data_IF_835901071472
#
_entry.id   IF_835901071472
#
_cell.length_a   1.000
_cell.length_b   1.000
_cell.length_c   1.000
_cell.angle_alpha   90.00
_cell.angle_beta   90.00
_cell.angle_gamma   90.00
#
_symmetry.space_group_name_H-M   'P 1'
#
loop_
_entity.id
_entity.type
_entity.pdbx_description
1 polymer ?
#
# COMPACT_ATOMS: atom_id res chain seq x y z
N UNK A 1 -6.42 -14.38 17.12
CA UNK A 1 -6.56 -13.10 18.44
C UNK A 1 -7.54 -11.86 17.91
N UNK A 2 -8.70 -12.20 18.14
CA UNK A 2 -9.02 -10.39 17.52
C UNK A 2 -7.99 -9.31 18.09
N UNK A 3 -7.65 -8.61 17.48
CA UNK A 3 -6.98 -7.60 17.62
C UNK A 3 -8.13 -6.30 17.86
N UNK A 4 -8.36 -6.20 19.18
CA UNK A 4 -9.19 -4.67 19.58
C UNK A 4 -8.75 -3.32 19.07
N UNK A 5 -9.53 -2.42 18.39
CA UNK A 5 -8.70 -1.89 18.26
C UNK A 5 -8.52 -0.68 19.50
N UNK A 6 -7.44 -0.59 19.74
CA UNK A 6 -6.88 0.95 20.51
C UNK A 6 -7.55 1.70 19.86
N UNK A 7 -8.45 2.73 20.61
CA UNK A 7 -8.93 4.11 20.13
C UNK A 7 -7.48 5.19 18.90
N UNK A 8 -7.70 5.10 18.00
CA UNK A 8 -6.66 5.62 16.88
C UNK A 8 -6.77 5.47 15.62
N UNK A 9 -5.91 6.02 14.98
CA UNK A 9 -5.46 5.67 13.70
C UNK A 9 -4.52 5.16 13.14
N UNK A 10 -4.46 3.38 12.88
CA UNK A 10 -3.48 2.58 12.76
C UNK A 10 -2.16 2.60 11.78
N UNK A 11 -3.19 2.78 10.76
CA UNK A 11 -2.03 3.13 9.26
C UNK A 11 -1.61 4.43 9.45
N UNK A 12 -0.59 4.13 8.99
CA UNK A 12 0.94 5.89 8.86
C UNK A 12 1.45 5.33 7.61
N UNK A 13 2.11 6.67 7.56
CA UNK A 13 3.33 6.33 6.21
C UNK A 13 4.56 5.76 7.28
N UNK A 14 5.21 4.44 6.11
CA UNK A 14 6.24 3.45 6.81
C UNK A 14 7.10 5.03 7.39
N UNK A 15 8.21 4.78 7.91
CA UNK A 15 8.80 6.33 9.16
C UNK A 15 10.03 6.60 8.14
N UNK A 16 10.47 5.46 7.09
CA UNK A 16 11.33 6.01 6.20
C UNK A 16 10.61 7.45 5.16
N UNK A 17 9.69 7.32 5.04
CA UNK A 17 8.93 8.45 4.43
C UNK A 17 8.22 9.86 5.17
N UNK A 18 8.40 9.34 5.87
CA UNK A 18 7.31 10.06 7.89
C UNK A 18 8.35 11.20 8.08
N UNK A 19 7.62 12.72 8.32
CA UNK A 19 8.12 13.67 8.05
C UNK A 19 9.55 14.28 6.99
N UNK A 20 9.99 13.27 6.17
CA UNK A 20 9.94 13.53 4.86
C UNK A 20 9.45 13.90 3.55
N UNK A 21 9.25 15.35 3.85
CA UNK A 21 8.03 15.74 2.43
C UNK A 21 8.75 15.21 1.00
N UNK A 22 10.21 15.28 0.74
CA UNK A 22 11.42 15.37 -0.39
C UNK A 22 11.05 13.81 -0.97
N UNK A 23 11.39 12.71 0.43
CA UNK A 23 11.45 11.34 0.25
C UNK A 23 9.95 11.04 -0.03
N UNK A 24 8.89 11.68 0.34
CA UNK A 24 7.33 11.18 -0.07
C UNK A 24 7.12 11.80 -1.48
N UNK A 25 7.52 12.68 -1.73
CA UNK A 25 7.08 12.72 -3.17
C UNK A 25 8.17 12.32 -3.77
N UNK A 26 9.30 11.94 -3.56
CA UNK A 26 9.99 11.24 -4.94
C UNK A 26 9.14 9.71 -4.68
N UNK A 27 8.82 9.16 -3.88
CA UNK A 27 8.39 8.03 -3.23
C UNK A 27 7.41 7.80 -4.40
N UNK A 28 6.68 9.03 -4.62
CA UNK A 28 5.00 9.21 -5.56
C UNK A 28 5.32 9.32 -6.88
N UNK A 29 6.67 9.89 -6.74
CA UNK A 29 6.76 9.80 -8.56
C UNK A 29 7.81 8.64 -9.39
N UNK A 30 8.29 8.19 -8.48
CA UNK A 30 8.42 6.66 -8.63
C UNK A 30 7.53 5.93 -8.88
N UNK A 31 6.42 5.92 -8.24
CA UNK A 31 5.01 5.33 -8.51
C UNK A 31 4.70 4.28 -7.39
N UNK A 32 5.41 4.44 -6.13
CA UNK A 32 5.20 3.76 -4.98
C UNK A 32 4.35 4.18 -3.54
N UNK A 33 4.14 3.60 -2.72
CA UNK A 33 3.82 4.36 -1.34
C UNK A 33 4.12 3.45 -0.19
N UNK A 34 4.18 3.59 0.94
CA UNK A 34 4.47 2.10 1.51
C UNK A 34 4.03 2.76 2.97
N UNK A 35 2.76 1.82 3.31
CA UNK A 35 2.38 2.54 4.89
C UNK A 35 2.79 1.14 6.24
N UNK A 36 2.63 1.74 7.00
CA UNK A 36 2.81 0.66 8.09
C UNK A 36 2.07 0.49 8.78
N UNK A 37 1.37 -1.06 9.63
CA UNK A 37 0.87 -1.06 10.67
C UNK A 37 1.23 -1.29 12.02
N UNK A 38 0.90 -0.52 12.99
CA UNK A 38 2.10 -0.93 14.33
C UNK A 38 0.79 -2.54 15.23
N UNK A 39 -0.09 -2.24 14.71
CA UNK A 39 -1.00 -3.04 15.47
C UNK A 39 -0.68 -4.39 14.77
N UNK A 40 -0.59 -4.45 13.30
CA UNK A 40 -0.12 -5.91 13.22
C UNK A 40 1.50 -6.26 12.53
N UNK A 41 2.11 -5.19 13.05
CA UNK A 41 3.41 -5.35 13.12
C UNK A 41 3.65 -5.57 11.71
N UNK A 42 3.46 -5.04 10.32
CA UNK A 42 3.49 -5.31 8.92
C UNK A 42 3.42 -3.79 8.43
N UNK A 43 4.34 -3.52 7.09
CA UNK A 43 3.93 -2.84 5.71
C UNK A 43 3.46 -3.36 4.76
N UNK A 44 2.73 -2.08 4.30
CA UNK A 44 2.09 -2.58 3.18
C UNK A 44 2.55 -1.85 1.91
N UNK A 45 3.16 -2.95 0.92
CA UNK A 45 3.75 -1.97 -0.17
C UNK A 45 2.76 -1.38 -1.56
N UNK A 46 2.28 -0.56 -1.78
CA UNK A 46 1.88 -0.30 -2.85
C UNK A 46 2.58 0.28 -4.19
N UNK A 47 2.64 -0.36 -5.57
CA UNK A 47 3.45 -0.03 -6.79
C UNK A 47 2.65 0.31 -8.02
N UNK A 48 2.49 0.99 -8.62
CA UNK A 48 2.17 1.74 -9.67
C UNK A 48 2.32 1.40 -10.81
N UNK A 49 2.24 -0.13 -11.38
CA UNK A 49 2.65 -0.29 -12.75
C UNK A 49 1.85 -0.21 -14.33
N UNK A 50 2.88 0.27 -14.89
CA UNK A 50 1.97 0.25 -16.42
C UNK A 50 1.32 -1.01 -17.08
N UNK A 51 0.28 -0.99 -17.17
CA UNK A 51 -0.93 -2.35 -16.95
C UNK A 51 -0.78 -2.32 -18.66
N UNK A 52 -0.20 -2.15 -19.03
CA UNK A 52 -0.69 -2.37 -20.94
C UNK A 52 -1.59 -1.43 -21.21
N UNK A 53 -1.76 -1.12 -22.99
CA UNK A 53 -2.87 -1.04 -23.63
C UNK A 53 -4.25 -1.13 -23.66
N UNK A 54 -5.32 -0.37 -23.42
CA UNK A 54 -6.70 -0.79 -23.83
C UNK A 54 -7.19 -1.11 -24.97
N UNK A 55 -7.84 -1.81 -25.21
CA UNK A 55 -9.32 -1.90 -26.80
C UNK A 55 -9.10 -0.31 -27.43
N UNK A 56 -9.30 0.71 -26.48
CA UNK A 56 -9.51 1.99 -26.97
C UNK A 56 -8.51 2.49 -27.18
N UNK A 57 -7.49 2.37 -26.75
CA UNK A 57 -5.99 3.13 -26.68
C UNK A 57 -5.68 3.68 -25.57
N UNK A 58 -6.38 3.77 -24.18
CA UNK A 58 -6.12 3.98 -23.31
C UNK A 58 -5.34 3.20 -22.42
N UNK A 59 -3.80 4.39 -21.44
CA UNK A 59 -3.53 3.49 -20.81
C UNK A 59 -3.69 3.20 -19.88
N UNK A 60 -3.68 1.65 -19.22
CA UNK A 60 -3.97 0.92 -17.94
C UNK A 60 -2.99 0.91 -17.15
N UNK A 61 -3.63 1.22 -15.79
CA UNK A 61 -2.36 0.99 -14.67
C UNK A 61 -3.00 -0.26 -13.68
N UNK A 62 -2.23 -0.62 -13.51
CA UNK A 62 -2.26 -1.60 -12.31
C UNK A 62 -1.27 -0.97 -11.24
N UNK A 63 -2.08 -1.34 -9.85
CA UNK A 63 -1.53 -1.33 -8.41
C UNK A 63 -1.28 -2.77 -7.64
N UNK A 64 0.31 -3.14 -7.58
CA UNK A 64 0.39 -4.44 -7.35
C UNK A 64 0.35 -4.33 -5.71
N UNK A 65 0.51 -4.94 -4.81
CA UNK A 65 0.57 -4.48 -3.64
C UNK A 65 1.16 -6.02 -2.93
N UNK A 66 2.41 -5.25 -1.97
CA UNK A 66 2.86 -6.36 -0.76
C UNK A 66 2.32 -6.22 0.58
N UNK A 67 2.56 -6.75 1.59
CA UNK A 67 2.74 -7.12 2.84
C UNK A 67 3.68 -7.91 3.26
N UNK A 68 4.28 -7.03 4.41
CA UNK A 68 5.10 -7.85 5.09
C UNK A 68 6.42 -7.39 5.70
N UNK A 69 7.69 -6.95 5.93
CA UNK A 69 8.52 -6.14 6.53
C UNK A 69 9.42 -5.60 5.48
N UNK A 70 10.16 -4.14 5.80
CA UNK A 70 10.89 -3.69 4.57
C UNK A 70 11.94 -4.73 4.18
N UNK A 71 12.24 -5.69 4.30
CA UNK A 71 13.77 -6.65 4.03
C UNK A 71 12.41 -8.01 3.25
N UNK A 72 11.91 -7.92 3.54
CA UNK A 72 10.86 -9.09 2.99
C UNK A 72 9.63 -8.85 2.96
N UNK A 73 8.90 -9.18 1.73
CA UNK A 73 7.41 -8.74 1.03
C UNK A 73 6.91 -10.16 0.57
N UNK A 74 5.54 -10.32 1.23
CA UNK A 74 4.75 -11.50 0.15
C UNK A 74 3.95 -10.21 -0.64
N UNK A 75 4.02 -11.23 -1.93
CA UNK A 75 3.33 -10.73 -2.76
C UNK A 75 1.74 -10.66 -2.57
N UNK A 76 0.58 -9.29 -2.30
CA UNK A 76 -0.69 -9.60 -2.30
C UNK A 76 -1.36 -9.42 -3.76
N UNK A 77 -2.72 -9.00 -3.58
CA UNK A 77 -3.19 -8.78 -4.82
C UNK A 77 -3.31 -7.80 -6.10
N UNK A 78 -3.37 -7.53 -6.74
CA UNK A 78 -3.69 -6.77 -7.90
C UNK A 78 -4.98 -5.89 -7.82
N UNK A 79 -4.84 -4.75 -7.95
CA UNK A 79 -6.09 -3.67 -7.74
C UNK A 79 -5.77 -2.71 -9.23
N UNK A 80 -7.61 -2.30 -9.70
CA UNK A 80 -6.79 -1.25 -10.81
C UNK A 80 -6.79 -0.03 -10.24
N UNK A 81 -7.42 0.10 -9.00
CA UNK A 81 -8.03 1.45 -8.37
C UNK A 81 -6.85 1.38 -7.06
N UNK A 82 -6.66 2.32 -6.76
CA UNK A 82 -5.98 2.57 -5.55
C UNK A 82 -6.28 2.84 -4.12
N UNK A 83 -7.51 3.53 -4.24
CA UNK A 83 -8.58 3.40 -3.19
C UNK A 83 -8.99 2.27 -3.07
N UNK A 84 -9.30 1.40 -3.81
CA UNK A 84 -9.91 -0.54 -3.46
C UNK A 84 -8.67 -1.06 -2.76
N UNK A 85 -7.34 -0.90 -3.42
CA UNK A 85 -6.17 -1.26 -2.81
C UNK A 85 -5.98 -0.95 -1.00
N UNK A 86 -6.58 0.31 -0.80
CA UNK A 86 -6.59 1.26 0.70
C UNK A 86 -7.57 0.74 1.35
N UNK A 87 -8.56 0.72 0.89
CA UNK A 87 -9.95 -0.03 1.48
C UNK A 87 -9.62 -2.11 2.00
N UNK A 88 -8.91 -2.36 1.22
CA UNK A 88 -8.47 -4.00 1.25
C UNK A 88 -7.89 -4.05 2.48
N UNK A 89 -6.78 -3.05 3.59
CA UNK A 89 -6.13 -3.26 4.44
C UNK A 89 -7.32 -3.70 5.31
N UNK A 90 -8.30 -2.80 5.56
CA UNK A 90 -9.43 -3.54 6.67
C UNK A 90 -9.94 -4.88 6.62
N UNK A 91 -9.68 -5.68 5.42
CA UNK A 91 -9.89 -7.18 5.58
C UNK A 91 -9.09 -7.63 6.52
N UNK A 92 -8.00 -7.69 6.36
CA UNK A 92 -6.67 -7.96 6.98
C UNK A 92 -7.05 -7.82 8.59
N UNK A 93 -7.43 -6.64 8.71
CA UNK A 93 -7.76 -6.64 10.23
C UNK A 93 -9.06 -7.91 11.04
N UNK A 94 -9.51 -8.20 9.64
CA UNK A 94 -10.89 -8.76 10.28
C UNK A 94 -11.09 -10.57 10.34
N UNK A 95 -9.86 -11.07 9.46
CA UNK A 95 -9.29 -12.22 9.94
C UNK A 95 -9.12 -12.49 11.20
#
# INVERSE_FOLDING_TARGET
MKMSRGKGYDISLAPSLSGDTEAFQEALSQGFIILKSDMLDTSFLFIKVNGGTGIFGGQKKKIISFIGSPSEFTPGHVFNKFIIALTAINNIYRG
#
